data_IF_386029310196
#
_entry.id   IF_386029310196
#
_cell.length_a   1.000
_cell.length_b   1.000
_cell.length_c   1.000
_cell.angle_alpha   90.00
_cell.angle_beta   90.00
_cell.angle_gamma   90.00
#
_symmetry.space_group_name_H-M   'P 1'
#
loop_
_entity.id
_entity.type
_entity.pdbx_description
1 polymer ?
#
# COMPACT_ATOMS: atom_id res chain seq x y z
N UNK A 1 -3.25 18.27 11.50
CA UNK A 1 -4.11 16.67 12.14
C UNK A 1 -3.83 15.94 10.84
N UNK A 2 -4.35 15.93 9.50
CA UNK A 2 -4.99 15.05 8.36
C UNK A 2 -3.60 15.74 6.97
N UNK A 3 -2.82 16.38 7.65
CA UNK A 3 -1.52 16.89 6.37
C UNK A 3 -0.50 15.55 5.79
N UNK A 4 0.82 16.23 5.51
CA UNK A 4 1.75 15.39 4.77
C UNK A 4 1.89 14.36 6.46
N UNK A 5 2.48 13.20 5.84
CA UNK A 5 2.55 11.92 7.14
C UNK A 5 4.22 11.33 6.88
N UNK A 6 4.28 10.45 5.92
CA UNK A 6 5.06 9.60 5.92
C UNK A 6 5.89 9.66 4.47
N UNK A 7 7.59 9.44 4.33
CA UNK A 7 8.06 9.16 3.33
C UNK A 7 9.30 7.97 3.67
N UNK A 8 8.87 7.06 2.50
CA UNK A 8 9.78 6.13 2.72
C UNK A 8 10.06 5.52 1.36
N UNK A 9 11.29 4.89 1.00
CA UNK A 9 11.90 4.00 0.09
C UNK A 9 11.04 2.94 -0.42
N UNK A 10 10.68 2.89 -1.46
CA UNK A 10 10.28 1.82 -2.57
C UNK A 10 11.38 0.57 -2.55
N UNK A 11 11.19 -0.56 -3.36
CA UNK A 11 11.51 -1.43 -3.68
C UNK A 11 12.33 -1.17 -5.10
N UNK A 12 11.81 -0.12 -5.68
CA UNK A 12 11.92 0.31 -7.05
C UNK A 12 13.09 1.53 -7.10
N UNK A 13 13.23 2.00 -5.68
CA UNK A 13 14.07 3.24 -5.81
C UNK A 13 13.48 4.83 -5.97
N UNK A 14 12.15 4.66 -5.93
CA UNK A 14 11.23 5.72 -5.79
C UNK A 14 10.59 6.02 -4.38
N UNK A 15 10.45 7.08 -4.16
CA UNK A 15 9.87 7.77 -2.85
C UNK A 15 8.68 7.31 -2.81
N UNK A 16 7.96 6.55 -1.80
CA UNK A 16 6.72 6.61 -1.43
C UNK A 16 6.23 7.51 -0.15
N UNK A 17 5.11 8.47 -0.28
CA UNK A 17 4.55 9.33 0.82
C UNK A 17 2.96 9.45 0.20
N UNK A 18 2.69 9.99 1.46
CA UNK A 18 1.10 10.61 1.61
C UNK A 18 0.66 11.45 2.24
N UNK A 19 -0.55 12.00 2.31
CA UNK A 19 -1.33 12.99 2.63
C UNK A 19 -2.70 12.54 3.36
N UNK A 20 -3.55 12.76 4.45
CA UNK A 20 -4.42 12.91 5.14
C UNK A 20 -5.91 13.77 4.01
N UNK A 21 -6.76 14.11 4.53
CA UNK A 21 -7.98 14.55 3.83
C UNK A 21 -8.61 15.61 3.83
N UNK A 22 -7.11 16.89 4.50
CA UNK A 22 -7.34 18.23 4.04
C UNK A 22 -6.64 18.60 2.99
N UNK A 23 -6.28 17.50 1.68
CA UNK A 23 -6.11 17.54 0.64
C UNK A 23 -4.49 18.07 0.01
N UNK A 24 -4.51 18.66 -1.23
CA UNK A 24 -3.49 18.68 -1.68
C UNK A 24 -3.08 19.57 -3.18
N UNK A 25 -2.50 20.88 -3.57
CA UNK A 25 -2.11 20.96 -4.39
C UNK A 25 -0.70 21.34 -4.75
N UNK A 26 -0.32 20.74 -5.35
CA UNK A 26 1.37 21.04 -5.62
C UNK A 26 1.86 20.59 -7.05
N UNK A 27 2.86 21.16 -7.90
CA UNK A 27 3.65 21.14 -8.52
C UNK A 27 5.10 20.01 -9.10
N UNK A 28 4.87 19.02 -9.43
CA UNK A 28 6.18 18.23 -9.13
C UNK A 28 7.46 18.87 -9.91
N UNK A 29 8.51 18.48 -10.19
CA UNK A 29 9.70 18.93 -10.25
C UNK A 29 9.58 18.69 -12.17
N UNK A 30 8.72 17.73 -12.63
CA UNK A 30 8.58 17.20 -14.24
C UNK A 30 7.47 18.73 -14.19
N UNK A 31 7.13 19.64 -13.80
CA UNK A 31 5.78 20.72 -13.72
C UNK A 31 4.31 20.03 -14.25
N UNK A 32 4.20 18.87 -13.04
CA UNK A 32 3.05 18.59 -13.25
C UNK A 32 1.90 18.88 -12.25
N UNK A 33 1.26 19.55 -11.81
CA UNK A 33 0.03 19.93 -10.81
C UNK A 33 -0.96 18.62 -10.68
N UNK A 34 -0.85 18.71 -9.29
CA UNK A 34 -1.94 17.65 -8.91
C UNK A 34 -3.20 18.66 -7.87
N UNK A 35 -4.23 18.16 -8.27
CA UNK A 35 -5.17 19.23 -7.51
C UNK A 35 -5.99 18.19 -6.68
N UNK A 36 -6.32 18.05 -5.25
CA UNK A 36 -6.58 17.06 -4.90
C UNK A 36 -7.61 17.69 -3.44
N UNK A 37 -8.61 18.21 -3.87
CA UNK A 37 -9.72 18.68 -2.95
C UNK A 37 -10.35 17.43 -2.21
N UNK A 38 -11.35 17.79 -1.28
CA UNK A 38 -12.41 17.38 -0.55
C UNK A 38 -13.52 17.63 -0.21
N UNK A 39 -14.51 17.08 0.94
CA UNK A 39 -15.90 17.87 0.96
C UNK A 39 -15.03 18.59 2.52
N UNK A 40 -14.32 17.87 2.69
CA UNK A 40 -13.35 18.17 4.12
C UNK A 40 -12.59 19.49 4.62
N UNK A 41 -11.84 19.57 3.44
CA UNK A 41 -11.07 20.45 2.83
C UNK A 41 -10.38 21.37 1.48
N UNK A 42 -9.99 22.54 0.97
CA UNK A 42 -9.84 22.97 -0.23
C UNK A 42 -11.49 22.45 -1.21
N UNK A 43 -12.61 22.39 -0.89
CA UNK A 43 -13.41 22.65 -1.93
C UNK A 43 -13.37 23.14 -3.07
N UNK A 44 -12.92 24.31 -2.93
CA UNK A 44 -12.36 24.95 -4.48
C UNK A 44 -11.98 24.32 -5.38
N UNK A 45 -10.85 23.41 -4.77
CA UNK A 45 -10.50 22.29 -5.99
C UNK A 45 -11.12 21.11 -5.73
N UNK A 46 -11.98 20.69 -4.93
CA UNK A 46 -12.53 19.46 -5.60
C UNK A 46 -13.15 18.93 -6.81
N UNK A 47 -13.10 17.86 -7.59
CA UNK A 47 -13.35 17.34 -8.57
C UNK A 47 -12.51 17.91 -9.46
N UNK A 48 -11.58 18.95 -9.46
CA UNK A 48 -11.34 19.50 -10.89
C UNK A 48 -9.76 17.80 -11.25
N UNK A 49 -9.64 17.92 -12.60
CA UNK A 49 -8.92 17.30 -12.83
C UNK A 49 -7.63 18.13 -12.20
N UNK A 50 -6.62 17.33 -12.26
CA UNK A 50 -4.87 17.03 -12.14
C UNK A 50 -4.39 17.19 -13.54
N UNK A 51 -3.25 17.63 -13.63
CA UNK A 51 -2.49 17.78 -15.08
C UNK A 51 -2.26 16.39 -15.93
N UNK A 52 -2.43 15.37 -15.38
CA UNK A 52 -2.57 14.16 -15.84
C UNK A 52 -3.95 13.35 -16.15
N UNK A 53 -4.69 14.71 -16.28
CA UNK A 53 -6.30 14.15 -16.72
C UNK A 53 -7.55 13.20 -15.66
N UNK A 54 -6.97 13.25 -14.25
CA UNK A 54 -7.62 12.43 -13.82
C UNK A 54 -7.97 13.35 -12.16
N UNK A 55 -9.26 12.79 -11.94
CA UNK A 55 -10.09 13.75 -10.64
C UNK A 55 -9.45 12.77 -9.43
N UNK A 56 -8.57 13.52 -8.61
CA UNK A 56 -8.57 12.59 -7.02
C UNK A 56 -9.13 13.55 -6.12
N UNK A 57 -9.19 12.92 -4.58
CA UNK A 57 -9.45 13.30 -3.76
C UNK A 57 -8.87 13.30 -2.75
N UNK A 58 -8.86 14.23 -1.91
CA UNK A 58 -7.97 14.24 -0.41
C UNK A 58 -7.98 13.42 0.06
N UNK A 59 -6.65 13.13 0.65
CA UNK A 59 -6.26 11.31 1.41
C UNK A 59 -5.83 10.67 0.38
N UNK A 60 -4.71 11.30 -0.16
CA UNK A 60 -3.74 9.91 -1.07
C UNK A 60 -2.16 9.52 -0.98
N UNK A 61 -2.17 8.80 -1.89
CA UNK A 61 -0.21 8.10 -1.17
C UNK A 61 -0.14 8.37 -2.87
N UNK A 62 1.11 8.58 -2.76
CA UNK A 62 2.04 8.71 -4.07
C UNK A 62 3.73 7.92 -4.15
N UNK A 63 3.94 7.96 -5.74
CA UNK A 63 5.39 7.44 -5.76
C UNK A 63 5.82 8.94 -6.42
N UNK A 64 7.35 8.80 -6.63
CA UNK A 64 8.04 10.00 -6.94
C UNK A 64 9.62 9.62 -7.49
N UNK A 65 9.84 9.94 -8.11
CA UNK A 65 11.89 9.78 -8.36
C UNK A 65 12.43 10.91 -7.04
N UNK A 66 13.80 10.23 -6.25
CA UNK A 66 13.84 10.89 -5.26
C UNK A 66 14.96 12.49 -5.75
N UNK A 67 15.00 12.85 -6.74
CA UNK A 67 14.93 14.04 -7.38
C UNK A 67 13.18 14.86 -6.91
N UNK A 68 12.56 14.42 -6.87
CA UNK A 68 11.35 15.20 -6.37
C UNK A 68 10.18 15.36 -8.37
N UNK A 69 10.70 14.52 -9.21
CA UNK A 69 9.84 14.56 -10.77
C UNK A 69 9.14 13.17 -10.71
N UNK A 70 8.49 13.00 -11.66
CA UNK A 70 7.82 12.19 -11.75
C UNK A 70 6.26 11.57 -10.74
N UNK A 71 6.20 12.14 -10.39
CA UNK A 71 5.22 12.10 -9.00
C UNK A 71 3.40 11.40 -9.41
N UNK A 72 3.47 10.33 -9.14
CA UNK A 72 2.30 9.36 -9.70
C UNK A 72 1.19 9.13 -7.98
N UNK A 73 0.08 9.55 -8.24
CA UNK A 73 -0.92 9.49 -7.45
C UNK A 73 -1.10 7.27 -7.72
N UNK A 74 -1.00 7.23 -6.55
CA UNK A 74 -1.40 5.45 -6.45
C UNK A 74 -2.44 4.98 -5.49
N UNK A 75 -2.96 5.70 -5.28
CA UNK A 75 -4.78 5.25 -4.22
C UNK A 75 -5.13 6.38 -3.52
N UNK A 76 -5.85 6.80 -3.29
CA UNK A 76 -6.49 8.16 -2.66
C UNK A 76 -7.91 8.06 -1.92
N UNK A 77 -8.76 9.22 -2.00
CA UNK A 77 -10.08 9.21 -0.93
C UNK A 77 -9.95 8.43 0.12
N UNK A 78 -8.23 8.48 0.75
CA UNK A 78 -8.39 8.21 2.61
C UNK A 78 -9.12 9.04 3.68
N UNK A 79 -9.15 9.30 4.65
CA UNK A 79 -9.40 10.06 5.88
C UNK A 79 -8.43 10.46 5.74
N UNK A 80 -7.26 9.55 7.13
CA UNK A 80 -6.01 9.88 7.38
C UNK A 80 -5.18 8.80 8.05
N UNK A 81 -5.14 8.12 7.07
CA UNK A 81 -3.79 7.38 6.71
C UNK A 81 -2.56 8.14 7.28
N UNK A 82 -2.29 7.98 8.31
CA UNK A 82 -0.86 8.38 8.74
C UNK A 82 0.37 7.55 7.79
N UNK A 83 0.45 6.55 7.55
CA UNK A 83 1.25 5.61 6.76
C UNK A 83 0.71 4.54 5.89
N UNK A 84 2.13 4.18 4.88
CA UNK A 84 1.84 2.81 4.38
C UNK A 84 3.05 2.66 4.09
N UNK A 85 2.41 1.22 4.14
CA UNK A 85 3.79 -0.01 3.71
C UNK A 85 4.40 -0.39 2.51
N UNK A 86 4.92 -1.01 1.94
CA UNK A 86 5.74 -1.49 0.70
C UNK A 86 6.06 -2.42 0.73
N UNK A 87 5.96 -3.63 0.32
CA UNK A 87 6.61 -4.82 0.13
C UNK A 87 7.76 -4.85 -0.92
N UNK A 88 8.54 -5.44 -0.58
CA UNK A 88 9.30 -6.39 -2.12
C UNK A 88 8.83 -6.16 -3.34
N UNK A 89 7.85 -7.57 -3.14
CA UNK A 89 7.03 -6.92 -4.57
C UNK A 89 6.33 -5.81 -5.19
N UNK A 90 6.15 -4.92 -4.44
CA UNK A 90 5.78 -3.64 -4.33
C UNK A 90 4.24 -3.52 -4.10
N UNK A 91 3.48 -4.40 -3.41
CA UNK A 91 1.78 -4.09 -2.47
C UNK A 91 2.37 -3.03 -1.80
N UNK A 92 1.28 -2.45 -1.71
CA UNK A 92 1.07 -1.17 -0.62
C UNK A 92 -0.23 -1.65 0.47
N UNK A 93 0.52 -1.56 1.55
CA UNK A 93 -0.62 -1.52 2.80
C UNK A 93 -0.40 -0.43 3.38
N UNK A 94 -1.98 -0.15 3.99
CA UNK A 94 -2.34 1.11 4.91
C UNK A 94 -3.09 1.11 5.56
N UNK A 95 -3.14 1.88 6.80
CA UNK A 95 -4.29 1.89 7.98
C UNK A 95 -5.14 3.28 7.81
N UNK A 96 -6.61 3.09 7.95
CA UNK A 96 -6.90 4.72 7.95
C UNK A 96 -7.77 4.92 9.29
N UNK A 97 -8.10 5.83 9.55
CA UNK A 97 -8.72 6.34 11.01
C UNK A 97 -10.05 6.99 10.91
N UNK A 98 -11.16 6.65 11.46
CA UNK A 98 -11.74 7.51 11.97
C UNK A 98 -12.80 7.86 13.10
N UNK A 99 -13.65 8.64 13.29
CA UNK A 99 -14.27 9.54 14.51
C UNK A 99 -16.25 8.91 13.91
N UNK A 100 -16.37 8.50 13.46
CA UNK A 100 -17.45 6.97 13.62
C UNK A 100 -16.59 5.76 13.43
N UNK A 101 -17.10 4.60 14.55
CA UNK A 101 -16.20 3.46 14.64
C UNK A 101 -16.27 2.74 13.03
N UNK A 102 -15.24 3.03 11.80
CA UNK A 102 -15.11 2.28 11.07
C UNK A 102 -13.49 2.14 10.84
N UNK A 103 -12.70 1.78 11.29
CA UNK A 103 -11.44 2.26 11.29
C UNK A 103 -10.70 1.01 10.43
N UNK A 104 -9.97 0.57 9.69
CA UNK A 104 -9.27 -0.07 8.46
C UNK A 104 -8.10 -0.40 8.44
N UNK A 105 -7.75 -1.62 7.76
CA UNK A 105 -6.43 -2.25 7.40
C UNK A 105 -6.66 -2.51 6.27
N UNK A 106 -6.10 -1.80 4.98
CA UNK A 106 -6.77 -1.88 3.60
C UNK A 106 -4.99 -2.46 2.73
N UNK A 107 -5.34 -3.41 1.59
CA UNK A 107 -4.64 -3.53 0.31
C UNK A 107 -4.80 -2.24 -0.24
N UNK A 108 -3.78 -1.43 -0.81
CA UNK A 108 -4.28 -0.42 -1.73
C UNK A 108 -3.96 -1.11 -3.36
N UNK A 109 -4.72 -1.34 -3.72
CA UNK A 109 -4.74 -1.60 -5.20
C UNK A 109 -4.10 -0.38 -6.04
N UNK A 110 -3.51 -0.18 -6.67
CA UNK A 110 -2.72 1.06 -7.63
C UNK A 110 -4.02 1.72 -8.55
N UNK A 111 -3.80 3.05 -7.59
CA UNK A 111 -5.10 4.00 -8.51
C UNK A 111 -6.20 3.62 -7.47
N UNK A 112 -6.68 2.85 -6.47
CA UNK A 112 -7.63 2.41 -5.52
C UNK A 112 -8.12 3.88 -5.56
N UNK A 113 -9.68 3.86 -5.31
CA UNK A 113 -10.56 4.86 -4.88
C UNK A 113 -10.85 4.34 -3.19
N UNK A 114 -10.32 5.13 -2.05
CA UNK A 114 -10.89 4.25 -0.76
C UNK A 114 -12.07 4.95 -0.21
N UNK A 115 -12.95 5.79 -1.35
CA UNK A 115 -14.48 5.75 -0.76
C UNK A 115 -14.50 6.86 0.05
N UNK A 116 -14.10 7.93 1.48
CA UNK A 116 -14.58 8.37 2.77
C UNK A 116 -15.20 9.91 1.93
N UNK A 117 -15.18 10.24 0.62
CA UNK A 117 -15.90 11.50 0.16
C UNK A 117 -16.48 11.27 -1.12
N UNK A 118 -17.53 11.49 -1.87
CA UNK A 118 -17.69 11.28 -3.33
C UNK A 118 -16.75 10.90 -4.22
N UNK A 119 -17.13 10.48 -5.66
CA UNK A 119 -16.28 10.16 -6.48
C UNK A 119 -15.22 11.53 -7.00
N UNK A 120 -16.36 12.91 -6.99
CA UNK A 120 -15.74 13.75 -7.67
C UNK A 120 -15.51 15.08 -5.96
N UNK A 121 -15.23 14.00 -4.69
CA UNK A 121 -14.69 14.65 -3.33
C UNK A 121 -15.62 15.80 -3.07
N UNK A 122 -16.97 16.27 -3.88
CA UNK A 122 -17.59 17.34 -3.10
C UNK A 122 -18.59 16.72 -1.70
N UNK A 123 -18.69 16.14 -2.10
CA UNK A 123 -20.25 15.31 -0.85
C UNK A 123 -19.05 14.38 0.66
N UNK A 124 -19.62 14.68 1.83
CA UNK A 124 -19.27 13.50 2.62
C UNK A 124 -20.45 12.12 2.32
N UNK A 125 -19.33 11.41 3.57
CA UNK A 125 -20.03 10.00 2.65
C UNK A 125 -21.80 9.74 3.69
N UNK A 126 -22.06 10.37 5.03
CA UNK A 126 -23.02 11.18 5.19
C UNK A 126 -24.40 11.37 4.85
N UNK A 127 -23.69 11.96 3.37
CA UNK A 127 -24.98 12.27 2.43
C UNK A 127 -24.81 11.36 1.40
N UNK A 128 -24.75 10.45 0.90
CA UNK A 128 -24.52 9.03 0.25
C UNK A 128 -25.18 7.89 0.95
N UNK A 129 -25.18 8.27 2.47
CA UNK A 129 -25.12 6.89 3.27
C UNK A 129 -26.92 6.28 2.94
N UNK A 130 -27.31 4.88 2.66
CA UNK A 130 -28.20 4.82 2.15
C UNK A 130 -29.18 4.18 3.25
N UNK A 131 -30.56 4.51 3.40
CA UNK A 131 -31.75 3.68 5.03
C UNK A 131 -30.78 2.37 4.84
N UNK A 132 -30.92 2.20 6.33
CA UNK A 132 -30.62 1.16 6.60
C UNK A 132 -28.79 0.83 6.72
N UNK A 133 -28.12 1.26 5.80
CA UNK A 133 -26.91 1.20 5.75
C UNK A 133 -25.77 0.84 6.91
N UNK A 134 -25.02 0.08 7.52
CA UNK A 134 -23.95 -0.02 8.41
C UNK A 134 -23.17 1.58 7.96
N UNK A 135 -22.59 2.18 9.07
CA UNK A 135 -21.56 2.77 9.28
C UNK A 135 -20.25 2.35 8.51
N UNK A 136 -19.98 1.02 8.79
CA UNK A 136 -18.64 0.68 8.35
C UNK A 136 -18.58 0.27 6.60
N UNK A 137 -19.94 0.38 6.45
CA UNK A 137 -19.88 0.39 4.67
C UNK A 137 -20.39 1.75 3.97
N UNK A 138 -21.01 2.40 4.38
CA UNK A 138 -21.31 3.70 4.02
C UNK A 138 -20.25 4.69 3.95
N UNK A 139 -19.83 4.63 5.16
CA UNK A 139 -17.99 5.70 5.23
C UNK A 139 -17.34 5.49 3.93
N UNK A 140 -17.75 4.23 3.81
CA UNK A 140 -16.04 3.94 2.61
C UNK A 140 -16.93 3.33 1.48
N UNK A 141 -17.97 3.99 1.31
CA UNK A 141 -18.71 3.77 0.37
C UNK A 141 -18.49 2.16 -0.24
N UNK A 142 -18.64 1.02 0.08
CA UNK A 142 -18.21 -0.27 -0.22
C UNK A 142 -19.04 -1.50 -1.19
N UNK A 143 -20.42 -0.19 -1.89
CA UNK A 143 -21.28 -0.54 -2.42
C UNK A 143 -21.37 -0.11 -3.55
N UNK A 144 -20.53 1.25 -3.36
CA UNK A 144 -20.58 2.12 -4.75
C UNK A 144 -19.70 1.52 -5.59
N UNK A 145 -20.35 1.72 -6.91
CA UNK A 145 -18.60 1.43 -8.32
C UNK A 145 -17.68 2.35 -7.60
N UNK A 146 -16.64 1.79 -8.31
CA UNK A 146 -15.39 2.63 -8.21
C UNK A 146 -14.79 3.19 -6.91
N UNK A 147 -15.19 2.04 -5.90
CA UNK A 147 -14.68 1.90 -4.63
C UNK A 147 -13.95 0.80 -4.10
N UNK A 148 -12.44 0.64 -3.99
CA UNK A 148 -11.84 -0.51 -4.14
C UNK A 148 -12.66 -1.22 -2.10
N UNK A 149 -12.20 -2.43 -2.24
CA UNK A 149 -12.36 -3.03 -1.18
C UNK A 149 -11.92 -2.66 0.41
N UNK A 150 -12.10 -2.32 1.73
CA UNK A 150 -11.92 -1.70 2.40
C UNK A 150 -11.03 -2.53 2.98
N UNK A 151 -10.78 -4.31 3.24
CA UNK A 151 -9.77 -5.26 3.91
C UNK A 151 -10.34 -4.90 5.30
N UNK A 152 -9.91 -4.91 6.06
CA UNK A 152 -10.29 -5.42 7.42
C UNK A 152 -10.81 -3.83 8.03
N UNK A 153 -12.42 -3.77 8.60
CA UNK A 153 -13.04 -2.97 9.11
C UNK A 153 -13.19 -3.17 9.99
N UNK A 154 -12.64 -2.22 11.85
CA UNK A 154 -12.87 -3.22 12.83
C UNK A 154 -13.39 -2.32 13.74
N UNK A 155 -14.15 -0.99 13.31
CA UNK A 155 -14.68 0.05 14.64
C UNK A 155 -13.89 0.52 14.65
N UNK A 156 -14.01 1.06 16.24
CA UNK A 156 -13.87 2.34 16.71
C UNK A 156 -12.00 2.97 16.83
N UNK A 157 -11.18 3.38 16.24
CA UNK A 157 -9.22 3.32 16.56
C UNK A 157 -8.87 4.11 16.17
N UNK A 158 -7.79 4.63 16.17
CA UNK A 158 -6.72 5.56 15.63
C UNK A 158 -5.62 5.44 15.24
N UNK A 159 -5.24 4.50 14.16
CA UNK A 159 -4.31 4.04 13.44
C UNK A 159 -3.35 4.57 13.37
N UNK A 160 -1.99 4.21 13.57
CA UNK A 160 -0.98 5.34 13.21
C UNK A 160 -0.11 4.67 12.57
N UNK A 161 1.50 4.32 12.83
CA UNK A 161 2.07 3.23 11.87
C UNK A 161 2.11 1.91 11.32
N UNK A 162 2.91 2.25 10.03
CA UNK A 162 2.86 0.94 9.75
C UNK A 162 3.57 -0.23 9.15
N UNK A 163 4.23 -1.52 9.26
CA UNK A 163 5.54 -2.35 8.43
C UNK A 163 5.26 -3.24 8.61
N UNK A 164 5.65 -3.86 7.12
CA UNK A 164 5.42 -5.12 7.11
C UNK A 164 7.05 -5.99 6.77
N UNK A 165 6.72 -7.00 7.58
CA UNK A 165 8.14 -7.45 8.34
C UNK A 165 8.33 -9.09 7.20
N UNK A 166 9.51 -9.02 6.41
CA UNK A 166 10.07 -9.68 5.13
C UNK A 166 10.87 -10.72 5.89
N UNK A 167 11.02 -11.06 7.22
CA UNK A 167 11.89 -11.70 7.93
C UNK A 167 12.92 -11.16 8.64
N UNK A 168 14.30 -11.80 9.12
CA UNK A 168 14.76 -11.51 10.32
C UNK A 168 14.69 -12.49 11.62
N UNK A 169 14.82 -11.32 12.84
CA UNK A 169 15.12 -12.51 13.47
C UNK A 169 14.35 -12.55 14.93
N UNK A 170 12.63 -13.37 13.52
CA UNK A 170 11.46 -13.73 14.70
C UNK A 170 11.94 -15.07 13.50
N UNK A 171 12.80 -15.57 12.67
CA UNK A 171 12.84 -16.96 12.62
C UNK A 171 11.55 -16.94 11.11
N UNK A 172 10.97 -18.63 11.12
CA UNK A 172 10.56 -19.21 9.91
C UNK A 172 9.03 -18.56 10.38
N UNK A 173 8.49 -18.62 11.71
CA UNK A 173 6.81 -17.96 11.99
C UNK A 173 6.44 -17.65 11.06
N UNK A 174 6.99 -15.81 10.55
CA UNK A 174 6.86 -14.81 9.76
C UNK A 174 7.63 -15.26 8.27
N UNK A 175 8.20 -16.42 7.85
CA UNK A 175 8.97 -16.04 6.49
C UNK A 175 8.06 -15.84 5.31
N UNK A 176 6.36 -16.04 5.70
CA UNK A 176 5.51 -15.53 4.55
C UNK A 176 5.47 -14.11 4.11
N UNK A 177 5.49 -13.47 5.30
CA UNK A 177 5.75 -11.85 5.58
C UNK A 177 4.63 -11.61 6.86
N UNK A 178 4.32 -10.54 7.39
CA UNK A 178 3.79 -10.41 8.55
C UNK A 178 3.45 -8.78 8.69
N UNK A 179 2.11 -8.41 8.25
CA UNK A 179 1.61 -6.67 8.54
C UNK A 179 1.86 -6.77 10.00
N UNK A 180 2.66 -5.59 10.44
CA UNK A 180 2.04 -5.13 11.64
C UNK A 180 1.57 -3.28 11.89
N UNK A 181 0.09 -3.30 12.16
CA UNK A 181 -0.38 -2.42 12.46
C UNK A 181 -0.32 -1.56 13.80
N UNK A 182 -0.19 -0.40 13.93
CA UNK A 182 -0.12 -0.05 15.35
C UNK A 182 -1.50 0.62 15.56
N UNK A 183 -2.03 0.80 16.27
CA UNK A 183 -3.40 1.14 17.11
C UNK A 183 -3.72 1.68 18.68
N UNK A 184 -3.36 3.05 18.79
CA UNK A 184 -3.21 3.67 19.89
C UNK A 184 -4.09 3.30 20.82
N UNK A 185 -5.02 3.74 20.23
CA UNK A 185 -6.94 3.70 20.59
C UNK A 185 -7.03 2.31 21.91
N UNK A 186 -6.55 1.34 20.92
CA UNK A 186 -6.93 -0.03 21.53
C UNK A 186 -5.39 -0.58 21.61
N UNK A 187 -4.72 0.08 22.58
CA UNK A 187 -3.59 -0.47 23.13
C UNK A 187 -2.81 -1.97 22.36
N UNK A 188 -2.73 -1.95 21.48
CA UNK A 188 -2.05 -3.20 20.47
C UNK A 188 -1.74 -2.50 18.88
N UNK A 189 -0.45 -3.32 18.85
CA UNK A 189 0.05 -4.06 17.68
C UNK A 189 -0.93 -4.70 17.23
N UNK A 190 -1.68 -4.14 16.22
CA UNK A 190 -2.19 -5.81 14.89
C UNK A 190 -1.26 -6.41 14.56
N UNK A 191 -1.32 -7.33 14.03
CA UNK A 191 -0.52 -8.41 13.17
C UNK A 191 -1.62 -8.95 11.93
N UNK A 192 -1.30 -9.27 11.06
CA UNK A 192 -2.33 -9.75 9.66
C UNK A 192 -0.43 -10.40 9.04
N UNK A 193 -1.47 -11.52 8.50
CA UNK A 193 -0.39 -12.90 7.47
C UNK A 193 -1.38 -12.33 6.18
N UNK A 194 -1.44 -11.67 4.99
CA UNK A 194 -2.10 -11.48 4.09
C UNK A 194 -2.25 -12.56 3.30
N UNK A 195 -3.18 -13.14 2.93
CA UNK A 195 -3.72 -14.27 2.21
C UNK A 195 -3.70 -13.74 0.58
N UNK A 196 -2.88 -14.08 -0.40
CA UNK A 196 -3.52 -13.88 -1.41
C UNK A 196 -5.07 -14.55 -2.26
N UNK A 197 -5.90 -13.38 -2.36
CA UNK A 197 -7.54 -14.03 -2.31
C UNK A 197 -8.22 -13.49 -3.48
N UNK A 198 -8.17 -14.20 -4.71
CA UNK A 198 -8.56 -13.38 -6.42
C UNK A 198 -7.65 -12.51 -6.78
N UNK A 199 -8.15 -11.60 -7.35
CA UNK A 199 -7.45 -10.43 -7.51
C UNK A 199 -6.75 -9.27 -6.17
N UNK A 200 -7.39 -9.93 -4.96
CA UNK A 200 -6.78 -8.78 -3.82
C UNK A 200 -6.03 -9.78 -2.30
N UNK A 201 -6.20 -9.39 -1.29
CA UNK A 201 -5.85 -9.71 0.26
C UNK A 201 -6.75 -10.33 1.05
N UNK A 202 -6.75 -11.78 1.88
CA UNK A 202 -7.52 -11.60 2.80
C UNK A 202 -6.72 -11.31 3.94
N UNK A 203 -7.10 -10.40 4.44
CA UNK A 203 -6.68 -9.53 6.40
C UNK A 203 -7.06 -10.15 7.01
N UNK A 204 -6.63 -11.21 7.76
CA UNK A 204 -6.69 -11.77 9.28
C UNK A 204 -6.23 -11.26 10.23
N UNK A 205 -6.95 -10.69 11.38
CA UNK A 205 -6.01 -9.58 12.23
C UNK A 205 -6.07 -10.12 13.46
N UNK A 206 -4.87 -10.30 14.18
CA UNK A 206 -4.74 -11.23 15.69
C UNK A 206 -3.89 -9.70 16.48
N UNK A 207 -3.86 -10.12 17.19
CA UNK A 207 -2.67 -9.00 18.47
C UNK A 207 -1.59 -9.68 18.70
N UNK A 208 -1.01 -8.90 17.90
CA UNK A 208 0.59 -9.25 17.77
C UNK A 208 1.00 -8.63 19.41
N UNK A 209 1.38 -7.76 19.69
CA UNK A 209 1.56 -6.84 20.77
C UNK A 209 0.84 -5.97 21.38
N UNK A 210 0.21 -6.45 22.84
CA UNK A 210 -0.80 -5.67 23.66
C UNK A 210 -0.39 -5.82 24.91
N UNK A 211 -0.87 -5.02 25.69
CA UNK A 211 -1.06 -4.31 27.02
C UNK A 211 -2.29 -5.02 27.71
N UNK A 212 -2.95 -4.51 26.90
CA UNK A 212 -5.09 -4.63 27.12
C UNK A 212 -5.59 -6.03 26.64
N UNK A 213 -5.45 -6.78 26.97
CA UNK A 213 -6.13 -8.24 27.26
C UNK A 213 -7.33 -8.59 26.94
N UNK A 214 -7.71 -7.74 27.89
CA UNK A 214 -9.67 -7.64 28.85
C UNK A 214 -10.25 -6.83 27.14
N UNK A 215 -9.74 -5.88 26.60
CA UNK A 215 -10.15 -4.87 25.66
C UNK A 215 -10.77 -4.07 26.32
N UNK A 216 -10.18 -3.30 27.47
CA UNK A 216 -11.03 -1.92 28.51
C UNK A 216 -10.29 -0.85 27.38
N UNK A 217 -11.54 -0.23 26.29
CA UNK A 217 -10.82 1.08 25.67
C UNK A 217 -11.37 2.16 26.75
N UNK A 218 -10.92 2.53 28.06
CA UNK A 218 -10.94 3.61 28.39
C UNK A 218 -10.09 4.52 27.84
N UNK A 219 -10.49 6.09 27.89
CA UNK A 219 -9.77 7.22 27.26
C UNK A 219 -9.68 7.24 25.55
N UNK A 220 -10.43 6.33 25.14
CA UNK A 220 -10.41 6.65 23.35
C UNK A 220 -11.61 7.22 23.41
N UNK A 221 -12.23 7.97 22.09
CA UNK A 221 -12.69 9.26 21.91
C UNK A 221 -14.45 8.35 21.29
N UNK A 222 -14.12 7.31 20.40
CA UNK A 222 -14.95 6.47 20.90
C UNK A 222 -15.97 5.68 21.14
N UNK A 223 -15.29 5.36 22.65
CA UNK A 223 -16.04 4.80 23.43
C UNK A 223 -16.54 5.91 24.71
N UNK A 224 -15.94 7.68 24.82
CA UNK A 224 -16.21 8.28 25.11
C UNK A 224 -15.89 8.02 26.81
N UNK A 225 -15.93 8.69 27.87
CA UNK A 225 -15.74 8.73 29.42
C UNK A 225 -14.94 8.95 29.84
N UNK A 226 -14.55 9.11 31.05
CA UNK A 226 -12.97 9.83 32.26
C UNK A 226 -11.98 9.03 31.89
N UNK A 227 -10.55 9.33 31.76
CA UNK A 227 -9.48 8.43 31.77
C UNK A 227 -9.39 8.00 33.10
N UNK A 228 -8.82 7.02 33.21
CA UNK A 228 -8.47 6.52 34.84
C UNK A 228 -6.39 6.32 34.72
N UNK A 229 -6.16 6.76 34.73
CA UNK A 229 -4.21 7.09 34.76
C UNK A 229 -4.11 5.92 35.97
N UNK A 230 -4.51 5.25 36.60
CA UNK A 230 -4.23 4.05 37.37
C UNK A 230 -4.39 3.08 36.96
N UNK A 231 -5.43 3.00 35.11
CA UNK A 231 -5.44 1.73 34.59
C UNK A 231 -3.91 1.54 33.91
N UNK A 232 -3.02 1.41 34.02
CA UNK A 232 -1.22 1.49 33.49
C UNK A 232 -1.94 -0.06 32.24
N UNK A 233 -2.19 -0.46 31.70
CA UNK A 233 -2.77 -1.65 30.86
C UNK A 233 -3.33 -0.74 29.63
N UNK A 234 -3.78 0.15 30.00
CA UNK A 234 -4.54 1.45 28.81
C UNK A 234 -3.48 2.87 28.34
N UNK A 235 -2.63 2.78 28.92
CA UNK A 235 -1.80 3.59 28.71
C UNK A 235 -0.61 3.53 27.69
N UNK A 236 -0.13 2.08 27.33
CA UNK A 236 0.55 1.92 25.98
C UNK A 236 -0.21 2.16 24.48
N UNK A 237 0.38 3.36 24.02
CA UNK A 237 0.13 3.70 23.06
C UNK A 237 1.45 3.77 21.66
N UNK A 238 1.18 2.63 21.01
CA UNK A 238 1.72 2.24 19.99
C UNK A 238 1.70 3.49 18.81
N UNK A 239 2.52 3.55 18.54
CA UNK A 239 2.55 4.88 17.32
C UNK A 239 3.10 4.98 16.28
N UNK A 240 4.22 3.91 16.52
CA UNK A 240 5.12 3.38 15.01
C UNK A 240 5.87 2.18 15.08
N UNK A 241 5.36 1.73 14.15
CA UNK A 241 6.69 0.14 13.69
C UNK A 241 7.17 -0.35 13.07
N UNK A 242 8.57 -0.70 13.13
CA UNK A 242 9.65 -0.46 11.95
C UNK A 242 10.58 -2.04 12.28
N UNK A 243 11.32 -2.33 11.28
CA UNK A 243 11.95 -3.46 11.16
C UNK A 243 13.50 -2.69 11.08
N UNK A 244 14.54 -3.06 12.60
CA UNK A 244 16.17 -2.94 12.62
C UNK A 244 16.92 -3.24 11.51
N UNK A 245 17.99 -2.78 11.25
CA UNK A 245 19.20 -3.68 10.70
C UNK A 245 19.96 -4.57 11.16
N UNK A 246 19.38 -5.13 12.35
CA UNK A 246 19.78 -6.56 12.87
C UNK A 246 18.62 -7.53 12.83
N UNK A 247 17.31 -6.93 12.05
CA UNK A 247 16.48 -7.53 12.03
C UNK A 247 15.03 -7.95 12.86
N UNK A 248 14.98 -7.18 14.41
CA UNK A 248 14.40 -7.00 14.42
C UNK A 248 13.03 -6.27 14.72
N UNK A 249 12.15 -6.09 14.91
CA UNK A 249 10.45 -4.95 15.04
C UNK A 249 11.09 -4.11 16.68
N UNK A 250 11.16 -2.99 16.00
CA UNK A 250 10.89 -1.84 17.11
C UNK A 250 9.41 -1.29 16.82
N UNK A 251 8.87 -1.02 18.17
CA UNK A 251 7.36 -0.32 18.52
C UNK A 251 8.02 0.97 19.24
N UNK A 252 7.43 1.89 19.10
CA UNK A 252 8.00 3.02 20.01
C UNK A 252 6.25 3.54 20.94
N UNK A 253 6.03 4.30 21.57
CA UNK A 253 5.22 4.29 22.26
C UNK A 253 5.64 5.77 23.28
N UNK A 254 4.15 6.25 23.45
CA UNK A 254 4.23 7.98 23.96
C UNK A 254 3.10 7.67 25.59
N UNK A 255 3.11 6.92 26.01
CA UNK A 255 2.62 6.47 26.90
C UNK A 255 1.72 7.51 27.68
N UNK A 256 0.44 7.28 27.23
CA UNK A 256 -1.04 8.22 28.12
C UNK A 256 -2.30 7.57 28.01
N UNK A 257 -2.84 8.01 29.41
CA UNK A 257 -4.14 7.65 29.75
C UNK A 257 -5.31 8.46 28.50
N UNK A 258 -4.77 9.33 27.53
CA UNK A 258 -5.89 9.43 26.57
C UNK A 258 -5.00 9.34 24.79
N UNK A 259 -6.01 8.77 23.79
CA UNK A 259 -5.47 9.48 23.01
C UNK A 259 -5.84 10.23 21.78
N UNK A 260 -5.40 11.12 21.30
CA UNK A 260 -5.56 12.16 20.24
C UNK A 260 -4.61 13.69 20.80
N UNK A 261 -4.29 14.05 19.64
CA UNK A 261 -2.92 15.21 19.86
C UNK A 261 -4.16 16.84 20.27
N UNK A 262 -5.08 16.51 20.69
CA UNK A 262 -5.95 17.43 21.07
C UNK A 262 -5.90 17.04 22.92
N UNK A 263 -5.53 16.21 23.38
CA UNK A 263 -5.25 16.45 24.89
C UNK A 263 -4.46 15.33 25.91
N UNK A 264 -3.10 16.14 25.33
CA UNK A 264 -2.41 14.89 25.91
C UNK A 264 -2.27 14.85 27.28
N UNK A 265 -2.19 14.11 28.34
CA UNK A 265 -2.16 13.99 29.62
C UNK A 265 -1.21 13.39 30.57
N UNK A 266 0.09 13.24 29.79
CA UNK A 266 0.98 12.71 30.26
C UNK A 266 2.09 13.95 30.50
N UNK A 267 2.21 14.51 31.61
CA UNK A 267 3.06 15.89 31.87
C UNK A 267 4.59 15.30 32.27
N UNK A 268 4.94 14.08 31.76
CA UNK A 268 5.97 13.34 31.99
C UNK A 268 6.68 13.57 30.90
N UNK A 269 5.92 13.54 29.75
CA UNK A 269 6.40 13.61 28.29
C UNK A 269 7.71 12.38 27.88
N UNK A 270 7.08 11.12 28.73
CA UNK A 270 7.58 10.17 28.68
C UNK A 270 7.46 9.20 27.17
N UNK A 271 8.28 8.11 26.83
CA UNK A 271 7.93 7.30 25.85
C UNK A 271 9.01 6.03 25.86
N UNK A 272 8.66 5.04 25.01
CA UNK A 272 9.25 4.35 24.95
C UNK A 272 9.52 3.66 23.52
N UNK A 273 10.58 2.56 23.30
CA UNK A 273 11.21 2.10 21.78
C UNK A 273 11.36 0.81 22.54
N UNK A 274 10.61 -0.45 22.18
CA UNK A 274 10.32 -1.57 22.23
C UNK A 274 11.06 -2.32 21.50
N UNK A 275 12.14 -3.35 21.76
CA UNK A 275 12.84 -4.02 20.73
C UNK A 275 11.92 -5.29 20.65
N UNK A 276 11.14 -6.30 19.61
CA UNK A 276 10.73 -7.20 20.00
C UNK A 276 11.33 -7.99 18.67
N UNK A 277 11.91 -9.29 19.65
CA UNK A 277 12.72 -9.91 18.90
C UNK A 277 13.02 -11.61 20.26
N UNK A 278 13.44 -12.53 19.61
CA UNK A 278 13.04 -13.50 19.87
C UNK A 278 13.88 -13.68 21.50
N UNK A 279 13.24 -14.55 22.83
CA UNK A 279 14.41 -14.65 23.56
C UNK A 279 16.17 -15.08 23.62
N UNK A 280 16.38 -14.27 24.33
CA UNK A 280 18.46 -14.45 24.29
C UNK A 280 18.77 -13.65 22.76
N UNK A 281 17.87 -13.13 21.74
CA UNK A 281 18.32 -12.72 20.62
C UNK A 281 19.48 -11.34 21.33
N UNK A 282 20.57 -11.40 20.90
CA UNK A 282 21.75 -10.62 20.78
C UNK A 282 22.11 -9.86 19.31
N UNK A 283 21.22 -8.67 19.58
CA UNK A 283 21.06 -7.44 18.45
C UNK A 283 22.37 -7.31 18.13
N UNK A 284 22.27 -7.40 16.95
CA UNK A 284 24.15 -7.02 15.54
C UNK A 284 23.50 -6.66 14.16
N UNK A 285 24.10 -5.39 14.34
CA UNK A 285 23.90 -5.32 12.59
C UNK A 285 25.42 -5.11 11.99
N UNK A 286 25.00 -5.62 10.32
CA UNK A 286 25.70 -5.81 9.41
C UNK A 286 26.64 -4.59 9.51
N UNK A 287 28.42 -4.70 9.72
CA UNK A 287 29.16 -3.25 9.42
C UNK A 287 28.97 -3.70 7.66
N UNK A 288 28.61 -2.84 7.30
CA UNK A 288 28.82 -2.28 5.81
C UNK A 288 29.95 -1.35 5.17
N UNK A 289 30.09 -1.87 4.12
CA UNK A 289 30.90 -1.23 3.10
C UNK A 289 30.42 -1.25 1.48
N UNK A 290 29.56 -0.23 1.76
CA UNK A 290 29.64 0.35 0.20
C UNK A 290 29.67 0.25 -0.75
N UNK A 291 31.84 0.77 -0.69
CA UNK A 291 32.31 1.00 -1.92
C UNK A 291 32.74 -0.90 -2.85
N UNK A 292 32.09 -1.63 -2.00
CA UNK A 292 32.53 -2.81 -2.79
C UNK A 292 30.79 -3.55 -2.70
N UNK A 293 31.25 -4.17 -4.42
CA UNK A 293 29.67 -4.93 -4.48
C UNK A 293 28.92 -5.93 -3.81
N UNK A 294 30.18 -6.47 -2.63
CA UNK A 294 29.35 -7.82 -1.57
C UNK A 294 28.51 -6.85 -0.02
N UNK A 295 29.35 -5.86 0.17
CA UNK A 295 28.45 -4.42 0.85
C UNK A 295 27.70 -4.26 0.38
N UNK A 296 27.35 -3.59 -0.92
CA UNK A 296 26.34 -3.16 -1.00
C UNK A 296 24.95 -4.18 -1.67
N UNK A 297 24.81 -5.28 -1.85
CA UNK A 297 24.68 -6.56 -1.86
C UNK A 297 24.26 -7.04 -0.53
N UNK A 298 24.74 -6.93 0.54
CA UNK A 298 24.65 -7.32 1.92
C UNK A 298 23.64 -5.95 2.36
N UNK A 299 23.94 -5.09 2.37
CA UNK A 299 22.70 -3.81 2.19
C UNK A 299 21.24 -3.78 1.31
N UNK A 300 21.34 -4.57 0.36
CA UNK A 300 20.28 -4.43 -0.96
C UNK A 300 19.32 -5.68 0.04
N UNK A 301 19.89 -6.50 0.45
CA UNK A 301 19.26 -7.65 1.79
C UNK A 301 18.78 -7.49 2.62
N UNK A 302 18.94 -6.31 3.60
CA UNK A 302 18.49 -5.91 4.86
C UNK A 302 17.10 -5.59 4.32
N UNK A 303 16.26 -6.01 5.49
CA UNK A 303 15.01 -5.93 6.16
C UNK A 303 14.50 -4.46 6.51
N UNK A 304 15.01 -3.86 7.07
CA UNK A 304 15.15 -2.74 7.05
C UNK A 304 15.09 -1.82 6.38
N UNK A 305 14.45 -0.78 5.10
CA UNK A 305 13.94 0.08 4.02
C UNK A 305 15.18 0.98 3.86
N UNK A 306 15.39 1.99 4.84
CA UNK A 306 16.78 2.60 5.08
C UNK A 306 17.99 1.72 4.45
N UNK A 307 18.48 0.77 4.95
CA UNK A 307 19.62 0.38 4.61
C UNK A 307 19.45 -0.40 3.42
N UNK A 308 18.33 -1.02 2.80
CA UNK A 308 18.23 -1.90 1.69
C UNK A 308 18.34 -0.37 0.63
N UNK A 309 17.98 0.45 0.63
CA UNK A 309 18.21 1.84 -0.05
C UNK A 309 19.43 2.31 -0.50
N UNK A 310 20.29 2.47 0.40
CA UNK A 310 21.72 2.53 0.45
C UNK A 310 22.34 1.35 -0.52
N UNK A 311 22.19 0.21 -0.60
CA UNK A 311 22.44 -1.06 -1.25
C UNK A 311 22.06 -0.49 -2.42
N UNK A 312 20.78 -0.69 -2.86
CA UNK A 312 19.85 -0.12 -4.16
C UNK A 312 20.64 0.57 -4.75
N UNK A 313 21.01 2.26 -3.87
CA UNK A 313 21.15 3.32 -5.04
C UNK A 313 22.80 3.10 -5.29
N UNK A 314 23.60 2.15 -4.77
CA UNK A 314 25.07 2.37 -5.22
C UNK A 314 25.02 1.05 -6.18
N UNK A 315 24.26 -0.05 -5.94
CA UNK A 315 24.38 -1.01 -7.72
C UNK A 315 23.66 -0.58 -8.65
N UNK A 316 22.55 0.37 -8.35
CA UNK A 316 22.13 0.78 -9.47
C UNK A 316 23.10 1.90 -10.38
N UNK A 317 23.85 2.31 -9.54
CA UNK A 317 25.15 3.55 -10.07
C UNK A 317 25.74 3.02 -10.79
N UNK A 318 25.90 1.48 -10.49
CA UNK A 318 27.09 1.02 -11.15
C UNK A 318 26.41 0.05 -12.67
N UNK A 319 25.14 0.44 -12.72
CA UNK A 319 24.84 0.12 -14.16
C UNK A 319 25.07 -1.53 -14.50
N UNK A 320 25.26 -1.85 -15.69
CA UNK A 320 25.04 -3.04 -16.32
C UNK A 320 26.45 -3.84 -15.41
N UNK A 321 27.18 -3.24 -14.83
CA UNK A 321 28.70 -3.98 -13.85
C UNK A 321 27.97 -4.58 -12.79
N UNK A 322 27.02 -4.23 -12.18
CA UNK A 322 26.02 -4.71 -10.92
C UNK A 322 25.34 -5.96 -11.30
N UNK A 323 24.80 -6.09 -13.02
CA UNK A 323 23.61 -6.92 -13.33
C UNK A 323 24.16 -8.58 -12.72
N UNK A 324 25.61 -9.48 -12.97
CA UNK A 324 26.02 -10.82 -12.02
C UNK A 324 25.77 -10.88 -10.89
N UNK A 325 25.93 -9.61 -9.84
CA UNK A 325 25.67 -9.77 -8.34
C UNK A 325 24.16 -9.75 -8.31
N UNK A 326 23.54 -8.96 -8.83
CA UNK A 326 22.15 -8.91 -8.42
C UNK A 326 21.12 -9.85 -8.97
N UNK A 327 21.53 -10.57 -10.52
CA UNK A 327 21.32 -11.33 -11.38
C UNK A 327 21.28 -12.88 -9.84
N UNK A 328 21.97 -13.11 -9.26
CA UNK A 328 22.20 -14.28 -8.41
C UNK A 328 21.25 -14.38 -7.60
N UNK A 329 20.86 -12.88 -7.03
CA UNK A 329 19.73 -12.76 -5.64
C UNK A 329 18.39 -13.51 -6.10
N UNK A 330 18.14 -13.82 -7.40
CA UNK A 330 17.05 -14.42 -8.25
C UNK A 330 16.74 -15.82 -7.78
N UNK A 331 18.14 -16.21 -7.40
CA UNK A 331 17.82 -17.87 -6.49
C UNK A 331 17.80 -18.11 -4.59
N UNK A 332 17.65 -16.31 -4.30
CA UNK A 332 18.39 -16.28 -2.91
C UNK A 332 16.78 -16.92 -2.02
N UNK A 333 17.18 -18.03 -1.42
CA UNK A 333 16.00 -18.49 -0.43
C UNK A 333 14.68 -17.80 -0.49
N UNK A 334 15.09 -16.52 0.39
CA UNK A 334 13.94 -15.33 0.64
C UNK A 334 12.96 -14.58 -0.61
N UNK A 335 12.23 -15.07 -0.88
CA UNK A 335 11.02 -14.64 -2.01
C UNK A 335 11.12 -13.07 -2.09
N UNK A 336 11.25 -12.37 -0.81
CA UNK A 336 11.61 -10.57 -1.10
C UNK A 336 12.57 -10.20 -1.42
N UNK A 337 13.58 -11.21 -1.25
CA UNK A 337 15.22 -10.56 -1.67
C UNK A 337 14.75 -10.76 -3.11
N UNK A 338 14.21 -12.29 -3.95
CA UNK A 338 14.63 -12.40 -4.95
C UNK A 338 13.35 -11.69 -5.51
N UNK A 339 12.63 -10.90 -5.23
CA UNK A 339 11.62 -8.96 -5.59
C UNK A 339 12.20 -8.13 -5.45
N UNK A 340 13.50 -7.94 -4.54
CA UNK A 340 14.39 -6.71 -4.47
C UNK A 340 15.17 -6.42 -5.94
N UNK A 341 15.98 -8.12 -6.49
CA UNK A 341 16.41 -8.03 -7.12
C UNK A 341 15.78 -7.63 -8.84
N UNK A 342 14.36 -8.75 -8.86
CA UNK A 342 13.65 -8.12 -9.82
C UNK A 342 13.78 -7.00 -10.27
N UNK A 343 13.37 -5.39 -9.47
CA UNK A 343 13.23 -4.64 -9.92
C UNK A 343 14.01 -3.59 -9.79
N UNK A 344 15.53 -3.96 -9.55
CA UNK A 344 16.65 -3.60 -9.41
C UNK A 344 17.33 -3.95 -10.92
N UNK A 345 17.30 -5.07 -11.54
CA UNK A 345 17.48 -5.28 -12.32
C UNK A 345 16.95 -4.91 -13.41
N UNK A 346 15.90 -4.54 -13.62
CA UNK A 346 15.35 -3.87 -14.47
C UNK A 346 15.80 -2.39 -15.05
N UNK A 347 16.59 -1.86 -14.17
CA UNK A 347 16.92 -0.22 -14.16
C UNK A 347 18.88 -0.77 -14.30
N UNK A 348 18.88 -1.72 -14.63
CA UNK A 348 20.20 -2.06 -15.05
C UNK A 348 20.77 -1.96 -17.06
N UNK A 349 20.16 -1.28 -17.36
CA UNK A 349 20.35 -1.87 -18.64
C UNK A 349 19.52 -2.89 -19.67
N UNK A 350 20.12 -3.02 -20.61
CA UNK A 350 19.62 -4.12 -21.48
C UNK A 350 19.96 -5.23 -20.87
N UNK A 351 20.91 -5.67 -20.95
CA UNK A 351 21.34 -6.75 -20.24
C UNK A 351 20.59 -7.29 -18.33
N UNK A 352 20.29 -6.10 -17.77
CA UNK A 352 19.19 -6.76 -16.61
C UNK A 352 17.88 -6.50 -17.40
N UNK A 353 17.57 -6.03 -17.65
CA UNK A 353 16.16 -6.25 -18.39
C UNK A 353 15.79 -7.57 -19.10
N UNK A 354 16.85 -8.31 -19.99
CA UNK A 354 17.20 -9.45 -20.57
C UNK A 354 16.61 -11.07 -19.37
N UNK A 355 17.58 -10.32 -18.06
CA UNK A 355 16.88 -11.46 -16.73
C UNK A 355 15.54 -10.90 -15.88
N UNK A 356 15.16 -10.37 -16.46
CA UNK A 356 13.71 -9.76 -15.98
C UNK A 356 12.80 -10.18 -16.69
N UNK A 357 12.32 -10.54 -18.15
CA UNK A 357 11.67 -10.85 -19.20
C UNK A 357 11.26 -12.54 -19.12
N UNK A 358 12.21 -13.57 -18.86
CA UNK A 358 11.77 -14.45 -18.54
C UNK A 358 10.68 -14.50 -17.06
N UNK A 359 11.19 -13.65 -16.19
CA UNK A 359 9.91 -14.26 -15.31
C UNK A 359 8.50 -13.57 -15.53
N UNK A 360 8.04 -13.17 -16.47
CA UNK A 360 6.62 -12.76 -17.12
C UNK A 360 6.15 -14.37 -17.15
N UNK A 361 7.13 -15.30 -17.25
CA UNK A 361 6.50 -16.77 -17.40
C UNK A 361 6.58 -18.11 -16.23
N UNK A 362 7.37 -16.91 -14.96
CA UNK A 362 7.50 -17.99 -13.53
C UNK A 362 6.89 -18.13 -13.12
N UNK A 363 6.81 -19.74 -12.52
CA UNK A 363 5.52 -20.81 -11.89
C UNK A 363 4.91 -19.81 -10.95
N UNK A 364 5.66 -19.15 -10.15
CA UNK A 364 5.21 -18.45 -8.97
C UNK A 364 4.56 -16.94 -9.20
N UNK A 365 3.14 -16.55 -9.32
CA UNK A 365 1.82 -15.89 -9.84
C UNK A 365 3.08 -14.25 -8.95
N UNK A 366 3.17 -14.40 -7.86
CA UNK A 366 4.11 -13.20 -7.54
C UNK A 366 5.12 -13.05 -7.89
N UNK A 367 6.09 -13.28 -8.50
CA UNK A 367 7.20 -13.45 -9.46
C UNK A 367 6.71 -12.98 -10.84
N UNK A 368 5.80 -13.76 -11.18
CA UNK A 368 5.07 -12.69 -12.71
C UNK A 368 4.58 -11.19 -12.19
N UNK A 369 3.91 -10.88 -11.44
CA UNK A 369 3.71 -9.30 -10.88
C UNK A 369 4.67 -8.71 -10.57
N UNK A 370 5.81 -8.69 -9.95
CA UNK A 370 6.60 -8.04 -9.79
C UNK A 370 7.27 -7.75 -11.08
N UNK A 371 7.87 -8.77 -12.34
CA UNK A 371 8.80 -8.60 -13.57
C UNK A 371 7.84 -7.89 -14.02
N UNK A 372 6.19 -8.26 -14.17
CA UNK A 372 5.85 -7.31 -15.30
C UNK A 372 5.63 -5.45 -14.65
N UNK A 373 5.27 -5.83 -13.37
CA UNK A 373 5.31 -4.42 -13.06
C UNK A 373 7.24 -3.49 -12.97
N UNK A 374 7.87 -4.33 -12.83
CA UNK A 374 9.15 -3.74 -13.24
C UNK A 374 9.27 -3.13 -14.49
N UNK A 375 8.88 -4.41 -15.49
CA UNK A 375 9.03 -3.77 -16.69
C UNK A 375 8.19 -2.88 -17.21
N UNK A 376 7.33 -2.58 -16.61
CA UNK A 376 6.36 -1.73 -16.98
C UNK A 376 6.83 -0.58 -16.57
N UNK A 377 7.54 -0.04 -15.40
CA UNK A 377 8.06 0.83 -14.62
C UNK A 377 9.25 1.07 -16.00
N UNK A 378 10.05 0.60 -16.56
CA UNK A 378 11.28 0.92 -17.08
C UNK A 378 10.26 1.15 -18.82
N UNK A 379 9.35 1.41 -19.24
CA UNK A 379 8.57 1.41 -20.27
C UNK A 379 8.74 0.27 -21.46
N UNK A 380 9.34 -1.10 -20.99
CA UNK A 380 9.48 -2.20 -21.60
C UNK A 380 7.79 -2.89 -22.19
N UNK A 381 8.09 -3.09 -23.70
CA UNK A 381 6.95 -3.72 -24.28
C UNK A 381 5.48 -3.94 -23.50
N UNK A 382 5.31 -2.99 -23.01
CA UNK A 382 3.93 -3.01 -22.08
C UNK A 382 2.66 -3.71 -22.71
N UNK A 383 2.11 -3.39 -23.98
CA UNK A 383 1.42 -3.92 -24.25
C UNK A 383 1.49 -5.14 -24.73
N UNK A 384 2.87 -5.54 -25.28
CA UNK A 384 3.17 -6.94 -25.94
C UNK A 384 2.98 -7.81 -24.60
N UNK A 385 3.66 -7.22 -23.55
CA UNK A 385 3.80 -7.84 -22.19
C UNK A 385 2.36 -8.20 -21.46
N UNK A 386 1.33 -6.79 -21.70
CA UNK A 386 0.01 -7.48 -20.78
C UNK A 386 -0.55 -8.38 -22.12
N UNK A 387 -0.51 -7.99 -23.65
CA UNK A 387 -1.82 -9.22 -24.20
C UNK A 387 -1.02 -10.56 -23.40
N UNK A 388 0.62 -11.06 -23.39
CA UNK A 388 0.65 -12.03 -22.95
C UNK A 388 -0.21 -12.74 -21.41
N UNK A 389 -0.17 -12.08 -20.63
CA UNK A 389 -0.63 -11.99 -19.16
C UNK A 389 -2.21 -11.67 -18.98
N UNK A 390 -2.97 -11.39 -20.20
CA UNK A 390 -4.28 -10.62 -19.86
C UNK A 390 -5.06 -12.35 -19.41
N UNK A 391 -4.70 -13.09 -20.16
CA UNK A 391 -5.12 -14.84 -19.77
C UNK A 391 -4.42 -15.49 -18.69
N UNK A 392 -3.47 -14.79 -17.92
CA UNK A 392 -2.84 -15.53 -16.30
C UNK A 392 -3.76 -16.46 -15.89
N UNK A 393 -3.71 -17.16 -15.26
CA UNK A 393 -4.28 -17.86 -14.34
C UNK A 393 -4.51 -17.59 -12.61
N UNK A 394 -3.76 -16.47 -12.48
CA UNK A 394 -3.84 -15.64 -11.41
C UNK A 394 -4.46 -14.10 -11.77
N UNK A 395 -5.66 -14.03 -11.08
CA UNK A 395 -6.83 -13.17 -11.16
C UNK A 395 -5.61 -11.82 -10.51
N UNK A 396 -5.02 -11.77 -9.65
CA UNK A 396 -3.67 -10.87 -9.03
C UNK A 396 -2.89 -10.69 -10.11
N UNK A 397 -2.58 -11.54 -11.24
CA UNK A 397 -1.24 -11.18 -12.53
C UNK A 397 -2.48 -10.43 -13.05
N UNK A 398 -3.86 -10.67 -13.53
CA UNK A 398 -4.69 -10.02 -14.69
C UNK A 398 -4.83 -8.51 -13.67
N UNK A 399 -5.06 -8.49 -12.37
CA UNK A 399 -5.35 -7.37 -12.34
C UNK A 399 -4.35 -6.10 -12.62
N UNK A 400 -3.02 -6.61 -12.09
CA UNK A 400 -2.01 -6.03 -12.31
C UNK A 400 -1.89 -5.23 -13.80
N UNK A 401 -2.26 -5.92 -14.87
CA UNK A 401 -2.44 -6.21 -16.30
C UNK A 401 -3.33 -5.01 -16.44
N UNK A 402 -4.91 -4.74 -16.12
CA UNK A 402 -6.14 -4.06 -15.91
C UNK A 402 -5.68 -2.84 -15.51
N UNK A 403 -4.40 -2.22 -14.38
CA UNK A 403 -4.20 -0.97 -13.94
C UNK A 403 -3.76 -0.74 -14.40
N UNK A 404 -2.39 -1.17 -15.38
CA UNK A 404 -1.88 -1.06 -16.07
C UNK A 404 -2.28 -0.48 -17.56
N UNK A 405 -3.61 -0.56 -18.00
CA UNK A 405 -4.19 -0.51 -18.86
C UNK A 405 -4.87 1.35 -18.81
N UNK A 406 -5.06 1.53 -17.36
CA UNK A 406 -5.56 3.28 -17.49
C UNK A 406 -5.33 4.45 -18.21
N UNK A 407 -3.94 4.61 -18.53
CA UNK A 407 -3.41 5.76 -19.12
C UNK A 407 -3.17 5.45 -20.66
N UNK A 408 -3.91 4.35 -21.13
CA UNK A 408 -3.37 4.16 -22.24
C UNK A 408 -4.86 4.47 -23.35
N UNK A 409 -4.73 4.39 -24.46
CA UNK A 409 -5.70 4.52 -25.46
C UNK A 409 -6.70 3.59 -25.79
N UNK A 410 -7.20 3.19 -27.02
CA UNK A 410 -8.36 2.32 -27.39
C UNK A 410 -7.61 1.03 -27.77
N UNK A 411 -6.19 0.89 -27.96
CA UNK A 411 -5.39 -0.07 -27.96
C UNK A 411 -5.19 -1.33 -26.53
N UNK A 412 -5.72 -0.70 -25.52
CA UNK A 412 -6.10 -1.03 -24.44
C UNK A 412 -7.18 -2.56 -24.28
N UNK A 413 -8.44 -1.72 -25.04
CA UNK A 413 -9.67 -2.58 -25.20
C UNK A 413 -10.10 -3.90 -25.20
N UNK A 414 -9.36 -4.65 -26.32
CA UNK A 414 -8.75 -6.17 -26.39
C UNK A 414 -8.49 -6.64 -25.45
N UNK A 415 -7.20 -5.80 -24.48
CA UNK A 415 -6.80 -6.46 -23.43
C UNK A 415 -7.43 -6.59 -22.26
N UNK A 416 -8.51 -5.54 -22.31
CA UNK A 416 -9.75 -5.20 -21.00
C UNK A 416 -10.65 -6.22 -21.54
N UNK A 417 -11.38 -6.49 -22.68
CA UNK A 417 -12.34 -7.63 -22.59
C UNK A 417 -11.82 -8.56 -22.51
N UNK A 418 -10.57 -9.45 -22.84
CA UNK A 418 -9.80 -10.48 -22.13
C UNK A 418 -9.74 -10.99 -20.74
N UNK A 419 -9.55 -9.86 -20.45
CA UNK A 419 -9.28 -9.71 -18.68
C UNK A 419 -10.85 -10.09 -18.20
N UNK A 420 -11.46 -9.33 -18.84
CA UNK A 420 -13.03 -9.04 -17.91
C UNK A 420 -13.70 -10.46 -18.36
N UNK A 421 -13.19 -10.97 -19.61
CA UNK A 421 -13.84 -12.61 -19.76
C UNK A 421 -13.51 -13.18 -18.91
N UNK A 422 -12.42 -13.12 -17.94
CA UNK A 422 -12.05 -14.29 -16.86
C UNK A 422 -12.90 -13.76 -15.23
N UNK A 423 -13.74 -12.54 -15.46
CA UNK A 423 -14.48 -12.01 -14.14
C UNK A 423 -15.32 -13.39 -13.76
N UNK A 424 -15.46 -13.90 -12.42
CA UNK A 424 -16.42 -14.46 -11.77
C UNK A 424 -17.39 -14.15 -11.81
N UNK A 425 -17.84 -12.96 -11.55
CA UNK A 425 -19.23 -12.47 -11.05
C UNK A 425 -19.12 -11.85 -9.36
N UNK A 426 -18.01 -12.08 -8.86
CA UNK A 426 -17.85 -12.42 -7.31
C UNK A 426 -17.09 -11.14 -6.59
N UNK A 427 -15.93 -11.23 -7.29
CA UNK A 427 -14.62 -10.48 -7.14
C UNK A 427 -14.38 -9.14 -7.16
N UNK A 428 -15.05 -8.38 -5.93
CA UNK A 428 -14.82 -7.41 -6.16
C UNK A 428 -13.58 -6.30 -6.31
N UNK A 429 -11.89 -7.11 -6.52
CA UNK A 429 -10.87 -6.08 -6.35
C UNK A 429 -10.44 -6.23 -8.10
N UNK A 430 -11.18 -7.49 -8.45
CA UNK A 430 -11.39 -7.83 -10.13
C UNK A 430 -12.14 -7.02 -10.77
N UNK A 431 -13.29 -6.71 -10.14
CA UNK A 431 -14.05 -5.87 -10.78
C UNK A 431 -13.81 -4.35 -10.80
N UNK A 432 -13.22 -3.75 -9.80
CA UNK A 432 -12.59 -2.33 -9.33
C UNK A 432 -11.49 -2.19 -10.16
N UNK A 433 -10.66 -3.39 -10.65
CA UNK A 433 -9.32 -3.51 -11.71
C UNK A 433 -9.62 -3.01 -13.41
N UNK A 434 -10.75 -3.78 -13.38
CA UNK A 434 -11.44 -3.97 -14.77
C UNK A 434 -11.65 -2.24 -15.41
N UNK A 435 -12.49 -1.22 -14.40
CA UNK A 435 -13.39 -0.39 -13.75
C UNK A 435 -11.89 0.80 -14.09
N UNK A 436 -10.86 0.61 -13.47
CA UNK A 436 -10.24 1.17 -13.45
C UNK A 436 -9.15 1.42 -14.66
N UNK A 437 -8.61 0.28 -15.06
CA UNK A 437 -8.25 0.04 -16.75
C UNK A 437 -9.03 0.68 -17.72
N UNK A 438 -10.14 0.35 -17.75
CA UNK A 438 -11.23 1.41 -18.46
C UNK A 438 -11.37 2.22 -18.71
N UNK A 439 -10.95 4.02 -17.54
CA UNK A 439 -10.88 5.11 -17.45
C UNK A 439 -10.84 5.58 -18.65
N UNK A 440 -11.89 6.29 -19.06
CA UNK A 440 -11.60 7.22 -20.58
C UNK A 440 -11.82 6.36 -21.39
N UNK A 441 -12.23 5.27 -21.67
CA UNK A 441 -12.41 4.16 -21.96
C UNK A 441 -13.49 3.15 -22.05
N UNK A 442 -14.44 3.54 -21.23
CA UNK A 442 -15.81 2.75 -20.86
C UNK A 442 -16.75 2.45 -21.55
N UNK A 443 -17.03 3.01 -22.47
CA UNK A 443 -18.12 2.51 -23.49
C UNK A 443 -17.61 1.78 -24.74
N UNK A 444 -15.84 1.41 -24.67
CA UNK A 444 -15.86 0.91 -25.34
C UNK A 444 -14.95 -0.44 -25.37
N UNK A 445 -15.00 -0.16 -23.78
CA UNK A 445 -14.78 -1.80 -23.14
C UNK A 445 -16.08 -2.41 -22.55
N UNK A 446 -17.27 -1.59 -22.73
CA UNK A 446 -18.41 -1.94 -22.60
C UNK A 446 -18.82 -2.69 -23.60
N UNK A 447 -18.83 -2.16 -24.91
CA UNK A 447 -18.79 -2.96 -26.16
C UNK A 447 -18.49 -4.23 -26.30
N UNK A 448 -17.14 -3.82 -25.74
CA UNK A 448 -16.18 -5.23 -26.02
C UNK A 448 -16.74 -6.54 -25.73
N UNK A 449 -16.96 -6.35 -24.08
CA UNK A 449 -17.25 -7.21 -23.14
C UNK A 449 -18.52 -7.76 -23.57
N UNK A 450 -20.00 -7.23 -24.06
CA UNK A 450 -21.08 -7.75 -24.18
C UNK A 450 -21.20 -7.93 -25.51
N UNK A 451 -20.06 -7.42 -26.80
CA UNK A 451 -20.18 -8.06 -28.20
C UNK A 451 -21.49 -7.73 -28.61
N UNK A 452 -22.10 -9.24 -29.03
CA UNK A 452 -23.68 -9.06 -29.73
C UNK A 452 -24.49 -9.76 -28.73
N UNK A 453 -24.04 -9.56 -27.55
CA UNK A 453 -25.01 -10.03 -25.78
C UNK A 453 -26.02 -8.63 -25.58
N UNK A 454 -27.30 -9.06 -26.02
CA UNK A 454 -28.65 -8.35 -25.49
C UNK A 454 -28.91 -8.31 -24.16
N UNK A 455 -28.48 -7.02 -23.03
CA UNK A 455 -28.40 -7.16 -21.87
C UNK A 455 -29.79 -7.00 -21.35
N UNK A 456 -30.95 -6.58 -22.02
CA UNK A 456 -32.16 -6.51 -21.93
C UNK A 456 -32.56 -8.15 -21.82
N UNK A 457 -31.86 -9.04 -22.19
CA UNK A 457 -32.57 -10.62 -22.24
C UNK A 457 -31.65 -11.55 -20.96
N UNK A 458 -30.92 -10.30 -20.28
CA UNK A 458 -30.07 -11.30 -18.43
C UNK A 458 -31.24 -11.74 -17.91
N UNK A 459 -31.95 -12.68 -17.52
CA UNK A 459 -32.62 -12.76 -16.15
C UNK A 459 -32.22 -12.41 -15.02
#
# INVERSE_FOLDING_TARGET
>A
DHSLHSVTAGPDGQWYWNHGNCGAQFTDKSGKTFRLGSAYQMQHIAGKKSDDGHVYVGGASYRMNPDGTHATVIGHNYRNSYEQTITSFGDVFQNDNDDPPACRTTFVMEYGNAGFCSLDGKRSWQADRRPGQETSVAEWRQEDPGTMPAGDVYGGGSPTGITYYEGGSLGTKYAGGLLLSCEPARNVVFGYLPVPEGAGFKLERFDFLTTNTDKDFAGTDFKGGRVDRNKKKTLFRPSDVTVGPDGAIYVCDWYDPRVGGHSDQDETLSGAIYRVAPKGFKSSTPKLNLETSAGQITALKSNAINVRNLGFTRLKAGGEKSVPAVAALLGDPNKFIRARAVWLLSQLGDTGIAKVQPLLKHRDAEMRIVAFRALRRQDVDLLKNAAKLASDQSPAVRREVALAMRNLGKEAVPILATIAAHFDGADRTYLEAIGTGATGKESQVYAAVIGNSAPGKWT
#
